data_IF_421476097145
#
_entry.id   IF_421476097145
#
_cell.length_a   1.000
_cell.length_b   1.000
_cell.length_c   1.000
_cell.angle_alpha   90.00
_cell.angle_beta   90.00
_cell.angle_gamma   90.00
#
_symmetry.space_group_name_H-M   'P 1'
#
loop_
_entity.id
_entity.type
_entity.pdbx_description
1 polymer ?
#
# COMPACT_ATOMS: atom_id res chain seq x y z
N UNK A 1 36.18 -9.97 -0.41
CA UNK A 1 37.02 -9.33 -0.60
C UNK A 1 36.93 -8.07 -1.73
N UNK A 2 35.64 -7.08 -1.64
CA UNK A 2 36.43 -5.90 -2.54
C UNK A 2 34.53 -4.94 -2.64
N UNK A 3 33.36 -6.18 -1.43
CA UNK A 3 32.34 -4.57 -1.27
C UNK A 3 32.28 -4.35 0.34
N UNK A 4 33.14 -4.12 1.02
CA UNK A 4 32.94 -3.84 2.57
C UNK A 4 33.84 -2.85 2.75
N UNK A 5 34.84 -2.64 1.47
CA UNK A 5 35.46 -1.06 2.32
C UNK A 5 35.01 0.00 1.51
N UNK A 6 34.27 0.00 0.87
CA UNK A 6 33.79 1.08 0.91
C UNK A 6 32.42 2.38 1.58
N UNK A 7 32.65 1.89 2.84
CA UNK A 7 31.26 1.87 3.51
C UNK A 7 31.94 3.09 4.96
N UNK A 8 32.95 2.48 5.43
CA UNK A 8 33.77 3.08 6.23
C UNK A 8 34.59 4.23 6.55
N UNK A 9 34.64 4.96 5.59
CA UNK A 9 35.23 6.79 5.25
C UNK A 9 34.46 7.46 5.53
N UNK A 10 33.05 7.90 6.13
CA UNK A 10 32.40 8.59 6.25
C UNK A 10 31.76 9.18 7.82
N UNK A 11 32.37 8.67 8.59
CA UNK A 11 31.81 9.12 9.94
C UNK A 11 33.49 9.05 10.93
N UNK A 12 34.27 10.08 10.49
CA UNK A 12 35.32 10.73 11.69
C UNK A 12 35.77 11.47 11.03
N UNK A 13 35.33 12.92 11.16
CA UNK A 13 36.01 14.21 11.24
C UNK A 13 35.29 14.95 12.49
N UNK A 14 35.44 14.86 13.51
CA UNK A 14 35.20 15.51 14.74
C UNK A 14 36.65 16.31 14.69
N UNK A 15 36.70 17.71 14.49
CA UNK A 15 37.56 19.25 15.23
C UNK A 15 38.82 19.37 14.64
N UNK A 16 38.34 20.37 13.62
CA UNK A 16 39.20 21.63 13.96
C UNK A 16 38.42 22.84 13.39
N UNK A 17 37.87 23.72 14.36
CA UNK A 17 37.05 25.06 13.71
C UNK A 17 38.22 25.77 13.16
N UNK A 18 37.59 26.55 11.90
CA UNK A 18 38.38 27.58 11.64
C UNK A 18 37.96 28.74 12.44
N UNK A 19 38.79 29.66 12.68
CA UNK A 19 38.62 30.99 13.29
C UNK A 19 36.82 31.76 11.97
N UNK A 20 36.15 31.95 13.18
CA UNK A 20 34.79 32.76 12.43
C UNK A 20 35.34 34.07 11.79
N UNK A 21 35.24 34.07 10.31
CA UNK A 21 35.52 35.58 9.71
C UNK A 21 33.95 36.31 9.82
N UNK A 22 34.45 37.13 10.29
CA UNK A 22 32.86 38.36 10.63
C UNK A 22 32.85 38.47 8.86
N UNK A 23 31.73 38.08 8.45
CA UNK A 23 31.05 38.09 7.09
C UNK A 23 30.01 38.78 7.59
N UNK A 24 30.72 40.25 7.64
CA UNK A 24 29.39 41.85 7.21
C UNK A 24 28.05 41.40 6.81
N UNK A 25 27.63 40.67 7.36
CA UNK A 25 26.21 40.83 6.55
C UNK A 25 25.89 42.56 6.18
N UNK A 26 25.59 42.69 5.06
CA UNK A 26 24.65 43.65 4.68
C UNK A 26 23.27 43.70 5.24
N UNK A 27 22.72 44.06 6.20
CA UNK A 27 21.06 44.51 6.84
C UNK A 27 20.73 44.84 5.40
N UNK A 28 20.18 43.59 4.60
CA UNK A 28 19.36 44.72 3.40
C UNK A 28 17.96 44.96 4.25
N UNK A 29 17.58 45.98 4.64
CA UNK A 29 16.04 46.72 5.49
C UNK A 29 15.17 45.62 4.56
N UNK A 30 14.18 45.16 5.63
CA UNK A 30 13.08 44.57 4.76
C UNK A 30 12.20 45.18 4.58
N UNK A 31 12.23 45.23 3.61
CA UNK A 31 11.26 46.16 2.90
C UNK A 31 9.93 46.36 3.66
N UNK A 32 8.90 46.99 4.33
CA UNK A 32 7.99 47.09 5.60
C UNK A 32 6.52 46.57 4.24
N UNK A 33 6.89 46.69 3.08
CA UNK A 33 5.68 45.80 2.21
C UNK A 33 5.72 44.69 1.70
N UNK A 34 6.56 43.69 1.96
CA UNK A 34 7.07 42.71 1.86
C UNK A 34 5.85 41.72 2.70
N UNK A 35 5.34 42.02 3.81
CA UNK A 35 4.59 41.52 5.18
C UNK A 35 3.29 41.94 4.83
N UNK A 36 2.49 42.76 3.40
CA UNK A 36 1.21 43.64 3.39
C UNK A 36 0.22 42.23 3.63
N UNK A 37 -0.76 42.61 4.15
CA UNK A 37 -1.92 41.11 4.06
C UNK A 37 -2.22 41.16 2.56
N UNK A 38 -2.58 39.99 2.10
CA UNK A 38 -2.90 39.43 1.01
C UNK A 38 -4.43 40.27 0.48
N UNK A 39 -4.73 40.78 -1.05
CA UNK A 39 -5.65 41.55 -1.23
C UNK A 39 -6.92 40.68 -0.94
N UNK A 40 -7.81 41.00 -0.51
CA UNK A 40 -9.39 40.09 -0.14
C UNK A 40 -9.34 39.59 -2.00
N UNK A 41 -9.70 40.58 -2.85
CA UNK A 41 -9.56 39.85 -4.21
C UNK A 41 -8.31 38.94 -4.99
N UNK A 42 -7.24 38.94 -4.05
CA UNK A 42 -6.42 37.97 -4.53
C UNK A 42 -6.38 36.97 -3.91
N UNK A 43 -6.61 36.85 -2.37
CA UNK A 43 -7.69 35.95 -1.55
C UNK A 43 -8.79 34.88 -2.63
N UNK A 44 -9.42 35.79 -2.71
CA UNK A 44 -10.60 35.05 -3.96
C UNK A 44 -10.34 33.97 -4.61
N UNK A 45 -9.02 34.58 -5.37
CA UNK A 45 -8.57 34.54 -7.06
C UNK A 45 -7.56 32.65 -6.42
N UNK A 46 -6.86 32.91 -5.44
CA UNK A 46 -6.33 32.11 -4.96
C UNK A 46 -7.15 30.38 -4.06
N UNK A 47 -7.95 31.29 -3.17
CA UNK A 47 -9.17 29.90 -3.20
C UNK A 47 -9.77 29.28 -4.22
N UNK A 48 -10.58 30.04 -5.54
CA UNK A 48 -11.01 29.34 -6.26
C UNK A 48 -9.56 28.59 -7.36
N UNK A 49 -8.42 29.08 -7.50
CA UNK A 49 -7.69 27.87 -7.60
C UNK A 49 -7.19 27.37 -7.02
N UNK A 50 -7.13 27.13 -5.70
CA UNK A 50 -7.17 25.95 -4.79
C UNK A 50 -8.55 24.80 -5.20
N UNK A 51 -9.47 25.34 -4.98
CA UNK A 51 -10.74 24.93 -5.18
C UNK A 51 -10.68 23.65 -6.86
N UNK A 52 -10.30 24.85 -7.56
CA UNK A 52 -10.25 24.02 -9.01
C UNK A 52 -9.33 23.07 -9.44
N UNK A 53 -7.85 22.96 -8.37
CA UNK A 53 -6.88 22.09 -8.64
C UNK A 53 -7.61 20.80 -7.80
N UNK A 54 -8.16 20.93 -6.79
CA UNK A 54 -8.80 19.77 -6.16
C UNK A 54 -10.07 19.08 -6.56
N UNK A 55 -10.80 20.12 -7.29
CA UNK A 55 -12.04 19.20 -8.37
C UNK A 55 -10.91 18.61 -9.29
N UNK A 56 -10.12 18.79 -9.89
CA UNK A 56 -9.31 18.47 -11.31
C UNK A 56 -8.53 17.15 -10.56
N UNK A 57 -7.95 16.75 -9.14
CA UNK A 57 -7.38 16.44 -8.45
C UNK A 57 -9.02 15.12 -8.32
N UNK A 58 -9.72 15.23 -7.84
CA UNK A 58 -10.75 14.42 -7.66
C UNK A 58 -11.63 13.82 -9.01
N UNK A 59 -11.31 14.35 -10.01
CA UNK A 59 -12.05 13.72 -11.02
C UNK A 59 -10.69 12.89 -12.12
N UNK A 60 -9.59 13.54 -11.88
CA UNK A 60 -8.38 12.85 -12.99
C UNK A 60 -8.03 11.27 -11.84
N UNK A 61 -7.97 11.41 -10.78
CA UNK A 61 -7.85 9.87 -9.93
C UNK A 61 -8.65 9.17 -10.51
N UNK A 62 -9.78 9.08 -10.10
CA UNK A 62 -10.98 7.88 -10.84
C UNK A 62 -11.00 7.63 -11.98
N UNK A 63 -10.67 8.40 -12.98
CA UNK A 63 -10.27 8.48 -14.20
C UNK A 63 -8.95 7.46 -14.39
N UNK A 64 -8.21 8.20 -13.68
CA UNK A 64 -6.84 6.96 -14.51
C UNK A 64 -7.04 6.02 -13.47
N UNK A 65 -7.50 5.72 -12.42
CA UNK A 65 -7.98 4.27 -12.14
C UNK A 65 -8.90 3.34 -13.20
N UNK A 66 -10.00 4.07 -13.64
CA UNK A 66 -11.00 3.27 -14.64
C UNK A 66 -9.86 2.74 -15.42
N UNK A 67 -9.37 4.07 -16.31
CA UNK A 67 -8.58 3.56 -17.56
C UNK A 67 -7.82 2.40 -17.31
N UNK A 68 -6.87 2.61 -16.11
CA UNK A 68 -5.72 0.99 -16.09
C UNK A 68 -6.80 0.22 -15.25
N UNK A 69 -8.01 0.05 -15.04
CA UNK A 69 -8.67 -1.46 -14.72
C UNK A 69 -9.37 -1.67 -16.07
N UNK A 70 -9.43 -1.16 -17.10
CA UNK A 70 -9.72 -1.39 -18.20
C UNK A 70 -8.78 -2.18 -18.57
N UNK A 71 -7.35 -1.18 -18.57
CA UNK A 71 -6.30 -1.46 -19.55
C UNK A 71 -6.08 -3.35 -18.64
N UNK A 72 -6.04 -3.38 -17.45
CA UNK A 72 -4.93 -3.85 -16.75
C UNK A 72 -6.06 -5.04 -16.02
N UNK A 73 -6.93 -5.60 -16.16
CA UNK A 73 -7.64 -6.49 -15.51
C UNK A 73 -7.24 -7.37 -14.37
N UNK A 74 -7.61 -7.38 -12.99
CA UNK A 74 -7.14 -8.63 -11.80
C UNK A 74 -7.15 -9.72 -12.75
N UNK A 75 -6.14 -10.79 -12.78
CA UNK A 75 -6.02 -12.18 -12.98
C UNK A 75 -7.08 -13.08 -12.09
N UNK A 76 -8.35 -13.25 -12.42
CA UNK A 76 -9.01 -13.68 -11.46
C UNK A 76 -9.07 -15.42 -11.69
N UNK A 77 -8.77 -15.56 -13.09
CA UNK A 77 -8.32 -17.27 -13.81
C UNK A 77 -7.72 -17.72 -12.45
N UNK A 78 -6.65 -17.31 -12.33
CA UNK A 78 -5.95 -18.05 -10.90
C UNK A 78 -6.28 -18.04 -9.75
N UNK A 79 -7.24 -17.75 -9.46
CA UNK A 79 -8.09 -18.29 -8.43
C UNK A 79 -9.06 -19.40 -8.30
N UNK A 80 -9.57 -19.68 -9.28
CA UNK A 80 -9.91 -21.19 -9.45
C UNK A 80 -8.97 -22.22 -9.88
N UNK A 81 -8.12 -22.35 -9.50
CA UNK A 81 -6.49 -23.20 -10.07
C UNK A 81 -6.69 -24.26 -8.77
N UNK A 82 -7.68 -24.81 -8.61
CA UNK A 82 -8.05 -26.28 -7.57
C UNK A 82 -7.06 -27.11 -7.91
N UNK A 83 -6.94 -27.92 -6.89
CA UNK A 83 -6.24 -29.17 -7.32
C UNK A 83 -7.85 -30.56 -7.47
N UNK A 84 -7.26 -31.43 -8.53
CA UNK A 84 -7.83 -32.98 -8.97
C UNK A 84 -8.40 -33.46 -7.62
N UNK A 85 -9.60 -33.44 -7.10
CA UNK A 85 -10.15 -34.16 -6.10
C UNK A 85 -10.47 -35.69 -6.37
N UNK A 86 -10.48 -36.78 -5.41
CA UNK A 86 -10.60 -37.93 -5.60
C UNK A 86 -11.49 -38.47 -4.46
N UNK A 87 -12.97 -38.58 -4.39
CA UNK A 87 -13.64 -38.59 -3.35
C UNK A 87 -14.42 -39.88 -3.11
N UNK A 88 -14.61 -40.12 -2.37
CA UNK A 88 -15.85 -41.64 -2.52
C UNK A 88 -17.19 -41.41 -2.79
N UNK A 89 -18.10 -42.18 -2.49
CA UNK A 89 -19.11 -42.10 -3.05
C UNK A 89 -20.37 -41.21 -1.81
N UNK A 90 -19.42 -40.88 -0.54
CA UNK A 90 -20.22 -40.19 0.15
C UNK A 90 -19.94 -38.81 0.35
N UNK A 91 -18.49 -38.19 -1.32
CA UNK A 91 -18.31 -37.15 -0.44
C UNK A 91 -16.82 -37.28 -0.19
N UNK A 92 -16.59 -37.95 0.80
CA UNK A 92 -15.25 -37.55 1.78
C UNK A 92 -14.04 -37.87 0.36
N UNK A 93 -13.07 -37.03 0.98
CA UNK A 93 -11.67 -37.11 -0.04
C UNK A 93 -10.92 -38.36 0.56
N UNK A 94 -10.38 -38.84 -0.62
CA UNK A 94 -9.45 -40.54 -0.35
C UNK A 94 -8.53 -39.35 -1.20
N UNK A 95 -8.04 -38.68 -1.61
CA UNK A 95 -6.93 -38.31 -2.43
C UNK A 95 -7.08 -36.81 -3.40
N UNK A 96 -6.11 -36.14 -3.16
CA UNK A 96 -6.19 -34.92 -3.75
C UNK A 96 -4.70 -34.87 -4.91
N UNK A 97 -4.60 -33.90 -5.85
CA UNK A 97 -3.76 -34.01 -5.99
C UNK A 97 -3.11 -32.09 -6.35
N UNK A 98 -1.90 -32.72 -6.78
CA UNK A 98 -1.20 -30.47 -7.12
C UNK A 98 -1.83 -30.46 -7.99
N UNK A 99 -2.15 -29.27 -8.01
CA UNK A 99 -2.85 -28.56 -9.00
C UNK A 99 -1.73 -28.17 -10.10
N UNK A 100 -1.28 -27.51 -11.45
CA UNK A 100 -0.71 -27.00 -12.48
C UNK A 100 0.37 -26.62 -12.23
N UNK A 101 0.40 -25.33 -10.71
CA UNK A 101 1.38 -24.90 -10.51
C UNK A 101 2.20 -26.10 -9.29
N UNK A 102 1.81 -27.32 -9.30
CA UNK A 102 2.35 -28.02 -7.84
C UNK A 102 2.25 -27.42 -6.33
N UNK A 103 1.19 -27.18 -6.42
CA UNK A 103 -0.03 -26.65 -5.25
C UNK A 103 -0.91 -27.24 -4.51
N UNK A 104 -1.29 -27.25 -3.80
CA UNK A 104 -2.37 -27.90 -3.22
C UNK A 104 -3.74 -26.97 -2.75
N UNK A 105 -4.58 -27.23 -3.43
CA UNK A 105 -5.38 -26.24 -3.30
C UNK A 105 -6.75 -26.87 -2.90
N UNK A 106 -7.36 -27.30 -2.35
CA UNK A 106 -8.93 -27.84 -2.01
C UNK A 106 -9.83 -26.54 -2.04
N UNK A 107 -10.49 -27.36 -2.72
CA UNK A 107 -12.42 -26.21 -3.02
C UNK A 107 -12.77 -25.99 -1.33
N UNK A 108 -13.42 -25.42 -1.13
CA UNK A 108 -14.11 -25.38 0.49
C UNK A 108 -14.70 -24.38 0.18
N UNK A 109 -15.91 -24.63 0.94
CA UNK A 109 -17.26 -23.49 0.92
C UNK A 109 -17.09 -22.79 2.70
N UNK A 110 -17.02 -21.71 2.69
CA UNK A 110 -17.28 -20.85 3.88
C UNK A 110 -17.37 -21.57 5.35
N UNK A 111 -18.89 -21.81 4.85
CA UNK A 111 -19.62 -22.47 6.14
C UNK A 111 -18.94 -23.83 6.36
N UNK A 112 -18.26 -24.68 5.55
CA UNK A 112 -17.49 -25.48 5.96
C UNK A 112 -15.97 -25.23 7.26
N UNK A 113 -16.01 -24.05 7.43
CA UNK A 113 -14.86 -23.41 8.10
C UNK A 113 -15.32 -23.36 9.61
N UNK A 114 -14.48 -23.85 10.74
CA UNK A 114 -15.01 -23.47 12.08
C UNK A 114 -14.88 -21.42 11.79
N UNK A 115 -16.27 -21.02 12.51
CA UNK A 115 -16.20 -20.06 12.55
C UNK A 115 -15.53 -19.08 12.90
N UNK A 116 -14.73 -19.79 14.10
CA UNK A 116 -13.79 -19.23 15.51
C UNK A 116 -12.15 -18.50 14.52
N UNK A 117 -12.30 -19.86 13.99
CA UNK A 117 -10.73 -19.31 12.89
C UNK A 117 -10.86 -18.36 12.33
N UNK A 118 -12.26 -18.37 11.68
CA UNK A 118 -12.23 -17.25 10.41
C UNK A 118 -12.45 -15.46 11.44
N UNK A 119 -12.81 -15.86 12.84
CA UNK A 119 -13.32 -14.60 13.27
C UNK A 119 -11.46 -14.30 13.40
N UNK A 120 -10.66 -15.09 14.36
CA UNK A 120 -9.58 -15.15 14.98
C UNK A 120 -8.65 -14.80 13.70
N UNK A 121 -8.71 -14.98 12.52
CA UNK A 121 -7.96 -14.38 11.18
C UNK A 121 -8.38 -13.27 10.90
N UNK A 122 -9.41 -12.38 10.89
CA UNK A 122 -9.86 -11.69 11.02
C UNK A 122 -9.46 -10.25 12.17
N UNK A 123 -9.60 -11.13 13.38
CA UNK A 123 -9.25 -10.15 14.23
C UNK A 123 -7.47 -9.78 14.72
N UNK A 124 -6.73 -10.89 13.75
CA UNK A 124 -5.34 -10.93 13.46
C UNK A 124 -4.73 -10.15 12.28
N UNK A 125 -5.21 -10.32 11.48
CA UNK A 125 -4.63 -10.28 10.33
C UNK A 125 -5.22 -8.67 9.65
N UNK A 126 -6.88 -8.54 9.49
CA UNK A 126 -7.44 -7.59 8.73
C UNK A 126 -8.31 -7.38 10.13
N UNK A 127 -8.54 -6.46 11.17
CA UNK A 127 -9.66 -6.34 11.87
C UNK A 127 -10.37 -5.26 11.56
N UNK A 128 -10.31 -4.48 10.48
CA UNK A 128 -11.59 -4.18 9.56
C UNK A 128 -12.44 -4.53 8.78
N UNK A 129 -11.48 -5.62 8.03
CA UNK A 129 -11.95 -6.20 6.78
C UNK A 129 -13.37 -5.93 6.07
N UNK A 130 -14.62 -6.26 6.80
CA UNK A 130 -16.03 -5.57 6.25
C UNK A 130 -15.94 -4.24 5.76
N UNK A 131 -15.13 -3.39 6.68
CA UNK A 131 -15.40 -1.35 6.36
C UNK A 131 -14.56 -0.84 5.56
N UNK A 132 -13.55 -1.58 4.76
CA UNK A 132 -12.33 -1.04 3.87
C UNK A 132 -12.97 -1.72 2.65
N UNK A 133 -12.96 -0.61 1.60
CA UNK A 133 -12.76 -1.31 0.24
C UNK A 133 -11.25 -1.58 -0.06
N UNK A 134 -10.79 -2.86 0.40
CA UNK A 134 -9.77 -3.93 -0.14
C UNK A 134 -8.39 -3.62 1.02
N UNK A 135 -8.22 -1.79 1.00
CA UNK A 135 -7.20 -1.46 1.57
C UNK A 135 -7.93 -0.67 2.72
N UNK A 136 -7.26 -0.92 4.36
CA UNK A 136 -7.33 -0.16 5.44
C UNK A 136 -6.45 1.17 5.75
N UNK A 137 -6.94 2.41 5.21
CA UNK A 137 -6.02 3.59 4.87
C UNK A 137 -5.21 4.11 6.75
N UNK A 138 -6.07 3.56 7.79
CA UNK A 138 -5.64 3.63 8.94
C UNK A 138 -4.80 2.76 9.50
N UNK A 139 -4.50 1.88 9.25
CA UNK A 139 -3.75 0.55 9.81
C UNK A 139 -2.55 1.06 8.60
N UNK A 140 -2.81 1.09 7.55
CA UNK A 140 -1.75 1.72 6.48
C UNK A 140 -0.70 2.71 6.95
N UNK A 141 -1.77 3.88 7.33
CA UNK A 141 -1.30 5.34 7.66
C UNK A 141 -0.42 4.88 9.51
N UNK A 142 -1.08 4.48 9.97
CA UNK A 142 -0.22 3.91 11.08
C UNK A 142 1.18 3.00 11.20
N UNK A 143 0.94 1.88 10.17
CA UNK A 143 2.40 1.08 9.94
C UNK A 143 3.10 2.14 9.11
N UNK A 144 2.95 2.95 8.42
CA UNK A 144 3.71 4.03 7.80
C UNK A 144 4.49 5.11 8.82
N UNK A 145 3.48 5.32 9.69
CA UNK A 145 3.69 6.15 10.69
C UNK A 145 4.95 5.51 11.55
N UNK A 146 4.78 4.57 12.24
CA UNK A 146 5.55 3.45 13.15
C UNK A 146 6.63 3.32 12.31
N UNK A 147 6.86 2.91 11.25
CA UNK A 147 8.06 2.75 10.32
C UNK A 147 8.94 4.03 10.11
N UNK A 148 8.43 4.96 9.96
CA UNK A 148 9.32 6.18 10.12
C UNK A 148 9.67 6.74 11.40
N UNK A 149 9.00 6.44 12.44
CA UNK A 149 9.15 6.84 13.68
C UNK A 149 10.32 5.94 14.24
N UNK A 150 10.29 4.46 13.91
CA UNK A 150 11.56 3.20 14.23
C UNK A 150 12.34 3.07 13.39
N UNK A 151 12.28 3.50 12.40
CA UNK A 151 12.97 3.28 11.05
C UNK A 151 13.38 2.11 10.64
N UNK A 152 12.25 1.16 11.45
CA UNK A 152 12.12 -0.12 10.78
C UNK A 152 10.54 -0.90 11.00
N UNK A 153 10.16 -2.25 10.36
CA UNK A 153 8.91 -2.12 10.04
C UNK A 153 8.67 -2.81 11.58
N UNK A 154 7.26 -2.21 11.76
CA UNK A 154 7.08 -2.85 13.67
C UNK A 154 5.68 -3.27 13.38
N UNK A 155 4.86 -3.08 12.65
CA UNK A 155 3.68 -3.17 12.45
C UNK A 155 3.25 -3.65 11.01
N UNK A 156 2.51 -4.40 10.59
CA UNK A 156 1.76 -5.07 9.03
C UNK A 156 0.53 -3.85 8.74
N UNK A 157 0.34 -3.51 7.37
CA UNK A 157 -0.69 -2.83 7.10
C UNK A 157 -1.65 -3.05 5.60
N UNK A 158 -1.05 -4.89 5.76
CA UNK A 158 -1.50 -5.02 4.50
C UNK A 158 -3.26 -5.71 5.05
N UNK A 159 -4.23 -6.17 4.00
CA UNK A 159 -5.53 -6.63 4.46
C UNK A 159 -4.93 -7.68 3.77
N UNK A 160 -6.93 -8.73 4.39
CA UNK A 160 -6.79 -9.65 3.53
C UNK A 160 -6.96 -9.76 2.36
N UNK A 161 -7.24 -8.91 1.46
CA UNK A 161 -7.56 -8.49 -0.09
C UNK A 161 -6.25 -8.36 -0.63
N UNK A 162 -5.10 -7.43 0.04
CA UNK A 162 -3.83 -7.34 -0.48
C UNK A 162 -3.26 -8.64 -0.44
N UNK A 163 -3.06 -9.33 0.58
CA UNK A 163 -2.73 -10.79 0.51
C UNK A 163 -3.32 -12.01 -0.75
N UNK A 164 -4.84 -11.72 -1.07
CA UNK A 164 -5.10 -12.40 -1.96
C UNK A 164 -4.84 -11.86 -3.57
N UNK A 165 -4.41 -10.43 -3.47
CA UNK A 165 -4.13 -9.93 -4.95
C UNK A 165 -2.84 -10.62 -5.00
N UNK A 166 -1.81 -10.78 -3.92
CA UNK A 166 -0.25 -11.27 -4.10
C UNK A 166 -0.61 -12.63 -4.42
N UNK A 167 -1.17 -13.30 -3.98
CA UNK A 167 -1.44 -14.92 -4.25
C UNK A 167 -1.82 -14.59 -5.65
N UNK A 168 -2.71 -14.24 -6.10
CA UNK A 168 -2.57 -14.14 -7.24
C UNK A 168 -1.91 -13.60 -8.85
N UNK A 169 -1.06 -12.86 -8.48
CA UNK A 169 0.11 -12.12 -9.18
C UNK A 169 1.56 -12.65 -8.44
N UNK A 170 1.88 -13.16 -8.48
CA UNK A 170 2.99 -13.96 -7.74
C UNK A 170 4.19 -13.06 -8.85
N UNK A 171 5.08 -12.17 -8.22
CA UNK A 171 6.08 -11.31 -8.50
C UNK A 171 6.50 -10.65 -7.28
N UNK A 172 7.68 -9.86 -7.71
CA UNK A 172 8.91 -9.48 -6.98
C UNK A 172 8.13 -9.04 -5.31
N UNK A 173 8.42 -9.81 -4.69
CA UNK A 173 7.66 -9.46 -3.08
C UNK A 173 8.42 -8.36 -2.43
N UNK A 174 9.49 -7.43 -2.35
CA UNK A 174 10.17 -6.80 -2.31
C UNK A 174 9.67 -5.23 -2.13
N UNK A 175 9.75 -4.89 -3.32
CA UNK A 175 10.15 -3.48 -3.74
C UNK A 175 8.30 -3.07 -3.39
N UNK A 176 8.47 -1.32 -3.33
CA UNK A 176 7.37 -0.77 -3.68
C UNK A 176 6.30 -0.82 -4.56
N UNK A 177 6.77 -0.72 -5.59
CA UNK A 177 6.17 -0.97 -6.84
C UNK A 177 5.05 -2.42 -6.71
N UNK A 178 5.49 -3.60 -5.80
CA UNK A 178 4.72 -4.65 -5.55
C UNK A 178 3.74 -4.15 -5.06
N UNK A 179 3.92 -3.47 -4.01
CA UNK A 179 2.87 -3.06 -2.89
C UNK A 179 2.26 -2.06 -3.42
N UNK A 180 2.37 -1.02 -4.43
CA UNK A 180 1.39 -0.28 -4.90
C UNK A 180 0.32 -1.34 -6.06
N UNK A 181 1.04 -1.80 -6.71
CA UNK A 181 0.25 -3.34 -7.59
C UNK A 181 -1.00 -4.12 -6.51
N UNK A 182 -0.01 -4.50 -4.96
CA UNK A 182 -1.01 -4.97 -4.17
C UNK A 182 -2.13 -4.50 -4.10
N UNK A 183 -2.29 -3.18 -3.65
CA UNK A 183 -2.87 -1.76 -3.41
C UNK A 183 -4.26 -1.82 -4.17
N UNK A 184 -3.71 -1.86 -5.78
CA UNK A 184 -4.61 -1.41 -7.00
C UNK A 184 -5.36 -2.39 -7.15
N UNK A 185 -4.65 -3.73 -7.13
CA UNK A 185 -5.06 -4.97 -7.38
C UNK A 185 -6.15 -5.29 -6.20
N UNK A 186 -6.04 -4.51 -4.95
CA UNK A 186 -7.56 -5.36 -4.24
C UNK A 186 -8.65 -4.56 -4.53
N UNK A 187 -8.01 -2.93 -4.30
CA UNK A 187 -9.68 -2.11 -4.80
C UNK A 187 -10.26 -2.85 -6.33
N UNK A 188 -9.23 -3.54 -7.24
CA UNK A 188 -9.72 -4.19 -8.34
C UNK A 188 -10.85 -5.16 -7.63
N UNK A 189 -10.43 -6.27 -6.92
CA UNK A 189 -11.20 -7.45 -6.65
C UNK A 189 -12.71 -6.98 -5.38
N UNK A 190 -12.17 -5.66 -4.80
CA UNK A 190 -13.55 -5.83 -4.00
C UNK A 190 -14.68 -5.26 -4.44
N UNK A 191 -14.01 -4.56 -5.92
CA UNK A 191 -15.13 -3.83 -6.93
C UNK A 191 -15.69 -4.68 -7.60
N UNK A 192 -15.39 -6.17 -7.92
CA UNK A 192 -15.65 -7.41 -8.74
C UNK A 192 -16.30 -8.64 -8.00
N UNK A 193 -15.52 -8.55 -6.52
CA UNK A 193 -16.00 -9.86 -5.66
C UNK A 193 -16.80 -9.58 -3.96
N UNK A 194 -17.95 -9.63 -3.86
CA UNK A 194 -18.24 -9.69 -2.61
C UNK A 194 -17.42 -10.53 -1.38
N UNK A 195 -17.43 -9.75 -0.07
CA UNK A 195 -16.98 -10.87 1.06
C UNK A 195 -17.72 -11.64 1.68
N UNK A 196 -18.92 -11.60 0.50
CA UNK A 196 -20.07 -12.67 1.44
C UNK A 196 -20.39 -13.84 0.52
#
# INVERSE_FOLDING_TARGET
MYILRLWSRTCMAVTTMPARRSVKSKSRALNPDETAPMNKSQMRRALIAIGCALIMVVISVPAAFKALDNRFPPPLARAGNTSFEVVDREGRLLRAFANEEGRWRLELDLDEVDPRFIEMLLAYEDKRFWDHPGVDTLALGRAVWQCVRYTRIVSGGSTITMQLARLMEPGDRRTLAAKLLQIFRAIQLERRLDKT
#
